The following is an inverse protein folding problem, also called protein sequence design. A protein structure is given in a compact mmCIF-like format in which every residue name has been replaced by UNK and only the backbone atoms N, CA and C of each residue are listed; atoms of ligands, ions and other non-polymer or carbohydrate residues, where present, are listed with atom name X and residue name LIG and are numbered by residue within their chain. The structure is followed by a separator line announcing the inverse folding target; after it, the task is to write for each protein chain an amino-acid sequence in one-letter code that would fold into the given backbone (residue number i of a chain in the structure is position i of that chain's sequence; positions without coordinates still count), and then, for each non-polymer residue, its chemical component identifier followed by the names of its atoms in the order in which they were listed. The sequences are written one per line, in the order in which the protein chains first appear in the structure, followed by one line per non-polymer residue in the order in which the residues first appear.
data_IF_729836908348
#
_entry.id   IF_729836908348
#
_cell.length_a   1.000
_cell.length_b   1.000
_cell.length_c   1.000
_cell.angle_alpha   90.00
_cell.angle_beta   90.00
_cell.angle_gamma   90.00
#
_symmetry.space_group_name_H-M   'P 1'
#
loop_
_entity.id
_entity.type
_entity.pdbx_description
1 polymer ?
#
# COMPACT_ATOMS: atom_id res chain seq x y z
N UNK A 1 36.06 36.58 -28.92
CA UNK A 1 36.25 36.05 -27.80
C UNK A 1 36.69 34.73 -27.69
N UNK A 2 37.71 34.77 -26.71
CA UNK A 2 39.17 34.82 -26.26
C UNK A 2 38.86 33.25 -26.29
N UNK A 3 39.51 32.06 -27.26
CA UNK A 3 39.82 31.17 -27.48
C UNK A 3 40.23 30.02 -26.19
N UNK A 4 40.51 30.73 -25.11
CA UNK A 4 40.90 29.83 -23.18
C UNK A 4 39.20 29.84 -22.86
N UNK A 5 38.33 30.65 -22.93
CA UNK A 5 36.90 30.56 -22.20
C UNK A 5 36.21 29.26 -23.03
N UNK A 6 36.27 29.16 -24.33
CA UNK A 6 36.08 27.61 -24.91
C UNK A 6 36.26 26.61 -24.36
N UNK A 7 37.47 26.46 -24.23
CA UNK A 7 38.37 25.34 -23.96
C UNK A 7 37.89 24.97 -22.24
N UNK A 8 37.80 25.99 -21.28
CA UNK A 8 37.52 25.54 -20.61
C UNK A 8 35.99 25.52 -20.26
N UNK A 9 34.85 26.20 -20.82
CA UNK A 9 33.72 25.47 -20.92
C UNK A 9 33.60 23.95 -21.11
N UNK A 10 34.48 23.32 -22.34
CA UNK A 10 34.69 22.20 -22.47
C UNK A 10 34.99 21.29 -21.51
N UNK A 11 35.91 21.53 -21.18
CA UNK A 11 36.45 21.16 -19.97
C UNK A 11 35.36 20.34 -19.03
N UNK A 12 34.85 21.70 -18.36
CA UNK A 12 33.83 21.69 -17.27
C UNK A 12 32.47 21.10 -17.96
N UNK A 13 31.95 20.92 -19.15
CA UNK A 13 31.02 20.58 -19.79
C UNK A 13 31.44 18.76 -19.29
N UNK A 14 33.05 18.50 -19.54
CA UNK A 14 33.02 16.94 -19.58
C UNK A 14 33.34 16.15 -18.38
N UNK A 15 33.73 17.17 -17.44
CA UNK A 15 33.79 17.17 -16.12
C UNK A 15 32.24 16.81 -15.28
N UNK A 16 31.00 17.62 -15.77
CA UNK A 16 29.74 17.22 -15.35
C UNK A 16 28.96 16.65 -15.85
N UNK A 17 29.77 15.80 -17.24
CA UNK A 17 28.91 14.67 -17.71
C UNK A 17 30.11 13.27 -16.95
N UNK A 18 30.76 13.45 -16.59
CA UNK A 18 31.54 12.45 -15.96
C UNK A 18 30.94 12.40 -14.65
N UNK A 19 30.98 13.12 -14.08
CA UNK A 19 30.27 13.46 -12.75
C UNK A 19 29.07 12.44 -12.48
N UNK A 20 27.75 12.61 -13.62
CA UNK A 20 26.75 12.26 -13.53
C UNK A 20 26.81 10.99 -14.04
N UNK A 21 27.84 10.51 -14.96
CA UNK A 21 27.87 9.22 -15.65
C UNK A 21 28.06 8.17 -14.13
N UNK A 22 29.25 8.90 -13.40
CA UNK A 22 29.61 8.11 -12.52
C UNK A 22 28.17 8.41 -11.27
N UNK A 23 27.55 8.77 -10.62
CA UNK A 23 26.57 9.08 -9.97
C UNK A 23 25.39 8.20 -10.77
N UNK A 24 24.90 8.20 -11.77
CA UNK A 24 24.51 7.08 -12.56
C UNK A 24 24.49 5.74 -12.14
N UNK A 25 26.00 5.18 -12.65
CA UNK A 25 26.72 4.13 -12.53
C UNK A 25 26.31 3.18 -11.08
N UNK A 26 26.58 4.47 -10.09
CA UNK A 26 26.82 4.34 -8.23
C UNK A 26 25.47 4.28 -7.89
N UNK A 27 24.47 4.81 -8.68
CA UNK A 27 23.09 4.87 -8.20
C UNK A 27 22.63 3.66 -8.81
N UNK A 28 22.60 2.71 -8.13
CA UNK A 28 21.78 1.70 -7.66
C UNK A 28 20.53 2.16 -7.30
N UNK A 29 19.33 2.25 -7.89
CA UNK A 29 18.11 2.56 -7.30
C UNK A 29 17.55 1.45 -6.27
N UNK A 30 17.66 1.34 -4.74
CA UNK A 30 17.31 0.57 -4.44
C UNK A 30 15.40 -0.09 -4.99
N UNK A 31 15.26 -0.49 -5.87
CA UNK A 31 13.83 -0.98 -6.48
C UNK A 31 14.28 -2.26 -7.22
N UNK A 32 14.48 -3.09 -5.98
CA UNK A 32 14.67 -4.68 -6.22
C UNK A 32 13.16 -5.11 -7.18
N UNK A 33 13.55 -5.48 -8.48
CA UNK A 33 12.85 -6.07 -8.73
C UNK A 33 12.63 -7.30 -8.36
N UNK A 34 11.33 -8.01 -8.14
CA UNK A 34 11.25 -9.51 -7.07
C UNK A 34 10.34 -9.35 -8.56
N UNK A 35 10.54 -10.01 -9.79
CA UNK A 35 10.45 -11.12 -10.26
C UNK A 35 10.94 -12.18 -10.60
N UNK A 36 10.22 -12.73 -9.37
CA UNK A 36 10.90 -14.76 -9.85
C UNK A 36 9.41 -15.06 -8.59
N UNK A 37 8.30 -14.52 -9.05
CA UNK A 37 6.94 -15.77 -8.36
C UNK A 37 6.95 -16.95 -8.65
N UNK A 38 8.10 -17.93 -8.57
CA UNK A 38 7.28 -19.28 -9.23
C UNK A 38 5.82 -19.36 -8.40
N UNK A 39 5.04 -19.06 -9.53
CA UNK A 39 3.38 -19.45 -9.45
C UNK A 39 3.28 -20.70 -9.10
N UNK A 40 3.09 -21.07 -8.07
CA UNK A 40 2.95 -22.23 -7.40
C UNK A 40 1.45 -22.69 -8.13
N UNK A 41 1.54 -23.04 -9.65
CA UNK A 41 0.15 -23.97 -10.04
C UNK A 41 -0.38 -25.00 -8.86
N UNK A 42 -1.61 -24.18 -8.44
CA UNK A 42 -2.51 -25.07 -7.85
C UNK A 42 -3.03 -26.30 -8.84
N UNK A 43 -2.83 -27.32 -8.59
CA UNK A 43 -3.63 -28.42 -9.58
C UNK A 43 -4.76 -28.37 -9.01
N UNK A 44 -5.50 -28.20 -10.48
CA UNK A 44 -7.25 -27.95 -10.81
C UNK A 44 -7.66 -29.34 -9.93
N UNK A 45 -8.20 -29.51 -9.15
CA UNK A 45 -9.23 -30.74 -8.42
C UNK A 45 -10.44 -30.17 -8.99
N UNK A 46 -11.14 -30.55 -10.06
CA UNK A 46 -12.34 -30.04 -9.98
C UNK A 46 -12.97 -31.47 -9.61
N UNK A 47 -14.29 -31.22 -8.98
CA UNK A 47 -14.90 -32.02 -8.44
C UNK A 47 -15.00 -33.66 -8.72
N UNK A 48 -15.38 -34.82 -7.83
CA UNK A 48 -15.33 -36.24 -8.63
C UNK A 48 -16.74 -36.52 -8.60
N UNK A 49 -17.46 -37.05 -9.94
CA UNK A 49 -18.07 -37.84 -10.43
C UNK A 49 -17.81 -39.16 -10.10
N UNK A 50 -18.65 -40.00 -9.75
CA UNK A 50 -18.12 -41.01 -9.34
C UNK A 50 -18.56 -42.57 -11.01
N UNK A 51 -17.25 -43.38 -10.76
CA UNK A 51 -17.72 -45.27 -10.54
C UNK A 51 -15.61 -45.61 -10.07
N UNK A 52 -15.91 -46.87 -9.27
CA UNK A 52 -14.56 -47.32 -9.42
C UNK A 52 -14.53 -48.36 -10.67
N UNK A 53 -13.59 -49.56 -10.48
CA UNK A 53 -11.88 -49.62 -10.30
C UNK A 53 -11.42 -50.67 -11.37
N UNK A 54 -10.33 -50.83 -12.02
CA UNK A 54 -9.27 -51.12 -10.87
C UNK A 54 -7.87 -51.17 -11.17
N UNK A 55 -6.86 -50.81 -10.23
CA UNK A 55 -5.65 -51.42 -9.54
C UNK A 55 -4.46 -51.30 -10.59
N UNK A 56 -3.45 -50.93 -9.29
CA UNK A 56 -2.03 -50.69 -9.85
C UNK A 56 -1.55 -50.00 -10.54
N UNK A 57 -0.52 -48.91 -9.70
CA UNK A 57 0.96 -49.67 -9.54
C UNK A 57 1.59 -48.21 -8.85
N UNK A 58 2.36 -48.45 -7.67
CA UNK A 58 3.23 -47.60 -6.65
C UNK A 58 3.21 -46.75 -6.95
N UNK A 59 3.37 -45.60 -5.95
CA UNK A 59 4.52 -44.75 -5.85
C UNK A 59 4.40 -44.21 -4.24
N UNK A 60 4.96 -44.30 -3.67
CA UNK A 60 5.24 -43.91 -1.86
C UNK A 60 5.75 -42.54 -2.32
N UNK A 61 5.17 -41.38 -2.17
CA UNK A 61 5.76 -40.57 -1.77
C UNK A 61 4.51 -39.95 -0.35
N UNK A 62 4.63 -40.50 0.80
CA UNK A 62 3.90 -39.77 1.60
C UNK A 62 4.17 -38.43 2.53
N UNK A 63 3.45 -37.68 2.04
CA UNK A 63 3.49 -36.37 2.28
C UNK A 63 2.52 -36.77 3.70
N UNK A 64 3.11 -37.20 5.01
CA UNK A 64 2.94 -37.54 6.54
C UNK A 64 2.17 -36.27 6.64
N UNK A 65 0.89 -36.58 6.80
CA UNK A 65 -0.19 -35.59 7.58
C UNK A 65 0.73 -35.32 9.20
N UNK A 66 0.44 -33.86 8.90
CA UNK A 66 0.06 -33.08 10.21
C UNK A 66 -0.87 -32.61 11.12
N UNK A 67 -1.42 -33.58 11.37
CA UNK A 67 -2.84 -32.84 12.30
C UNK A 67 -2.10 -31.82 13.30
N UNK A 68 -1.77 -30.82 12.81
CA UNK A 68 -1.82 -29.56 13.24
C UNK A 68 -2.36 -28.33 12.77
N UNK A 69 -3.02 -27.51 13.75
CA UNK A 69 -4.06 -26.35 13.61
C UNK A 69 -2.75 -25.44 14.01
N UNK A 70 -1.42 -24.82 13.16
CA UNK A 70 -0.89 -24.52 13.21
C UNK A 70 -0.18 -23.81 11.67
N UNK A 71 0.78 -22.73 11.42
CA UNK A 71 0.64 -21.99 10.44
C UNK A 71 1.88 -22.37 9.96
N UNK A 72 1.94 -22.75 8.66
CA UNK A 72 3.46 -23.25 7.98
C UNK A 72 4.35 -21.88 8.33
N UNK A 73 5.78 -22.54 8.80
CA UNK A 73 6.55 -21.70 9.20
C UNK A 73 7.00 -20.61 8.17
N UNK A 74 6.88 -21.22 6.81
CA UNK A 74 7.37 -19.99 5.75
C UNK A 74 6.14 -18.90 5.64
N UNK A 75 5.29 -18.98 5.90
CA UNK A 75 4.68 -18.22 6.45
C UNK A 75 4.59 -17.03 6.91
N UNK A 76 4.93 -17.53 8.38
CA UNK A 76 5.77 -16.37 9.58
C UNK A 76 7.17 -15.85 8.91
N UNK A 77 7.77 -16.50 8.39
CA UNK A 77 9.46 -15.58 8.00
C UNK A 77 8.66 -14.59 6.62
N UNK A 78 7.75 -15.17 6.27
CA UNK A 78 7.37 -13.85 4.75
C UNK A 78 6.78 -12.60 5.19
N UNK A 79 6.17 -12.64 6.47
CA UNK A 79 5.09 -11.46 7.11
C UNK A 79 6.57 -10.65 8.29
N UNK A 80 7.63 -11.64 8.50
CA UNK A 80 8.51 -10.70 9.30
C UNK A 80 9.07 -9.87 8.40
N UNK A 81 9.80 -10.37 6.85
CA UNK A 81 10.28 -9.85 5.63
C UNK A 81 8.89 -8.52 5.69
N UNK A 82 8.13 -9.04 5.33
CA UNK A 82 7.01 -8.00 5.27
C UNK A 82 6.77 -6.55 5.71
N UNK A 83 7.59 -6.85 6.97
CA UNK A 83 6.87 -6.03 8.46
C UNK A 83 8.37 -4.88 8.19
N UNK A 84 9.27 -4.97 7.02
CA UNK A 84 10.10 -3.65 7.10
C UNK A 84 9.76 -3.26 5.65
N UNK A 85 9.04 -3.59 4.73
CA UNK A 85 8.47 -2.95 3.42
C UNK A 85 7.19 -2.44 4.05
N UNK A 86 6.03 -3.34 3.73
CA UNK A 86 4.73 -2.40 4.33
C UNK A 86 4.83 -0.98 5.36
N UNK A 87 5.53 -0.73 6.02
CA UNK A 87 5.43 0.30 6.55
C UNK A 87 5.84 1.38 5.93
N UNK A 88 6.81 1.11 4.40
CA UNK A 88 6.92 2.36 3.88
C UNK A 88 5.64 2.89 2.84
N UNK A 89 4.41 2.29 3.30
CA UNK A 89 3.09 2.53 2.57
C UNK A 89 2.34 3.71 2.99
N UNK A 90 2.62 3.78 4.87
CA UNK A 90 2.15 4.40 5.79
C UNK A 90 2.85 5.94 5.91
N UNK A 91 1.55 6.72 5.76
CA UNK A 91 2.17 8.22 6.04
C UNK A 91 0.75 8.72 7.70
N UNK A 92 1.76 9.61 8.20
CA UNK A 92 1.50 10.06 9.26
C UNK A 92 0.15 11.06 9.47
N UNK A 93 -1.05 11.01 10.14
CA UNK A 93 -1.89 11.38 10.32
C UNK A 93 -1.98 11.84 11.41
N UNK A 94 -1.63 13.38 11.71
CA UNK A 94 -1.31 13.67 13.15
C UNK A 94 -2.23 14.77 13.50
N UNK A 95 -3.14 14.46 14.37
CA UNK A 95 -4.20 14.85 15.49
C UNK A 95 -3.49 15.39 16.54
N UNK A 96 -4.57 16.50 17.23
CA UNK A 96 -4.30 17.11 18.40
C UNK A 96 -3.30 16.59 19.56
N UNK A 97 -3.15 15.35 19.93
CA UNK A 97 -2.08 14.31 20.46
C UNK A 97 -1.89 13.09 20.34
N UNK A 98 -2.12 12.65 19.21
CA UNK A 98 -2.04 11.36 18.58
C UNK A 98 -1.16 11.58 16.61
N UNK A 99 -0.75 10.19 16.55
CA UNK A 99 -0.77 9.79 15.11
C UNK A 99 -1.46 9.06 14.72
N UNK A 100 -1.96 8.57 13.54
CA UNK A 100 -2.63 7.70 13.19
C UNK A 100 -2.17 7.49 11.99
N UNK A 101 -1.41 5.82 11.86
CA UNK A 101 -1.00 5.52 10.15
C UNK A 101 -2.34 5.86 9.16
N UNK A 102 -2.11 6.20 8.34
CA UNK A 102 -3.40 5.72 7.10
C UNK A 102 -2.27 5.37 5.69
N UNK A 103 -2.90 4.88 5.38
CA UNK A 103 -2.11 3.74 3.99
C UNK A 103 -1.94 4.98 2.63
N UNK A 104 -1.09 5.39 1.79
CA UNK A 104 -0.98 5.77 0.62
C UNK A 104 -1.92 5.36 -0.67
N UNK A 105 -3.49 5.29 -0.71
CA UNK A 105 -4.39 4.23 -1.61
C UNK A 105 -4.29 4.50 -3.21
N UNK A 106 -4.14 5.79 -3.73
CA UNK A 106 -4.33 6.41 -4.60
C UNK A 106 -3.65 7.32 -5.00
N UNK A 107 -2.90 7.82 -6.04
CA UNK A 107 -2.38 9.08 -6.20
C UNK A 107 -2.75 9.47 -7.67
N UNK A 108 -3.96 11.35 -8.29
CA UNK A 108 -3.87 11.30 -9.38
C UNK A 108 -3.49 12.64 -9.66
N UNK A 109 -2.73 12.75 -11.03
CA UNK A 109 -2.08 13.77 -11.30
C UNK A 109 -3.29 15.18 -11.12
N UNK A 110 -3.18 16.40 -10.64
CA UNK A 110 -3.74 17.35 -11.11
C UNK A 110 -3.29 18.59 -12.05
N UNK A 111 -1.74 17.93 -12.55
CA UNK A 111 -1.52 19.15 -13.44
C UNK A 111 -1.04 20.68 -12.43
N UNK A 112 -0.25 20.67 -13.33
CA UNK A 112 0.89 21.86 -12.30
C UNK A 112 1.97 21.39 -11.19
N UNK A 113 2.28 20.30 -11.19
CA UNK A 113 2.73 19.71 -10.48
C UNK A 113 2.53 19.99 -8.85
N UNK A 114 0.81 19.62 -8.59
CA UNK A 114 -0.21 19.28 -7.69
C UNK A 114 -0.16 17.32 -8.26
N UNK A 115 -1.11 16.48 -7.12
CA UNK A 115 -1.61 15.75 -6.72
C UNK A 115 -2.62 15.46 -6.54
N UNK A 116 -4.18 14.83 -6.32
CA UNK A 116 -4.69 14.68 -5.50
C UNK A 116 -4.06 13.19 -4.70
N UNK A 117 -4.35 13.31 -3.43
CA UNK A 117 -3.52 12.05 -2.21
C UNK A 117 -4.14 11.28 -1.59
N UNK A 118 -5.22 10.30 -1.74
CA UNK A 118 -6.29 9.84 -1.14
C UNK A 118 -5.19 8.75 0.22
N UNK A 119 -5.65 8.91 0.82
CA UNK A 119 -5.16 8.30 1.98
C UNK A 119 -6.64 7.45 3.18
N UNK A 120 -5.98 6.17 3.01
CA UNK A 120 -7.01 4.81 3.23
C UNK A 120 -6.98 5.05 5.04
N UNK A 121 -7.94 5.27 6.10
CA UNK A 121 -7.52 4.92 7.48
C UNK A 121 -8.79 4.31 7.82
N UNK A 122 -8.10 3.71 8.85
CA UNK A 122 -9.42 2.68 10.13
C UNK A 122 -9.75 3.53 11.35
N UNK A 123 -9.24 4.63 11.81
CA UNK A 123 -9.52 5.57 12.44
C UNK A 123 -10.51 6.75 12.66
N UNK A 124 -12.00 6.85 13.21
CA UNK A 124 -12.05 8.07 13.38
C UNK A 124 -11.61 9.07 13.66
N UNK A 125 -11.27 10.45 13.16
CA UNK A 125 -10.52 11.56 13.65
C UNK A 125 -11.20 12.43 13.67
N UNK A 126 -11.08 13.55 14.22
CA UNK A 126 -11.41 15.02 14.06
C UNK A 126 -10.83 15.92 12.66
N UNK A 127 -11.37 15.56 12.12
CA UNK A 127 -10.56 15.81 10.77
C UNK A 127 -10.48 17.48 10.20
N UNK A 128 -11.13 18.37 11.21
CA UNK A 128 -10.82 19.81 10.94
C UNK A 128 -9.31 19.95 11.51
N UNK A 129 -9.03 19.25 12.84
CA UNK A 129 -7.49 19.66 12.92
C UNK A 129 -6.38 18.61 12.75
N UNK A 130 -6.65 17.47 11.51
CA UNK A 130 -5.60 16.62 11.27
C UNK A 130 -4.77 17.53 10.22
N UNK A 131 -3.62 17.41 10.66
CA UNK A 131 -2.36 17.44 9.92
C UNK A 131 -1.20 15.98 9.46
N UNK A 132 -1.37 16.39 7.75
CA UNK A 132 -0.56 15.23 7.18
C UNK A 132 0.67 15.98 7.23
N UNK A 133 1.86 14.59 7.67
CA UNK A 133 3.32 15.28 7.89
C UNK A 133 4.20 13.99 6.66
N UNK A 134 4.51 14.95 5.41
CA UNK A 134 5.43 14.42 4.19
C UNK A 134 6.48 15.24 3.98
N UNK A 135 7.72 14.06 3.79
CA UNK A 135 8.96 14.80 3.35
C UNK A 135 9.34 16.14 4.16
N UNK A 136 9.06 15.77 5.44
CA UNK A 136 9.09 17.56 6.36
C UNK A 136 8.95 18.62 6.43
N UNK A 137 6.95 18.29 5.21
CA UNK A 137 6.18 19.56 5.18
C UNK A 137 5.25 19.09 6.24
N UNK A 138 4.47 20.16 6.49
CA UNK A 138 2.97 19.92 7.32
C UNK A 138 2.04 20.36 6.45
N UNK A 139 1.21 19.35 5.92
CA UNK A 139 -0.09 19.71 5.17
C UNK A 139 -1.25 20.03 6.01
N UNK A 140 -1.91 20.88 6.24
CA UNK A 140 -3.03 21.48 6.94
C UNK A 140 -4.49 20.12 6.64
N UNK A 141 -5.47 20.56 7.13
CA UNK A 141 -7.05 19.52 7.03
C UNK A 141 -6.52 18.78 5.73
N UNK A 142 -7.48 17.96 5.30
CA UNK A 142 -7.56 17.28 3.78
C UNK A 142 -8.36 18.23 3.81
N UNK A 143 -8.86 18.26 1.95
CA UNK A 143 -9.81 18.89 1.24
C UNK A 143 -11.20 18.49 1.71
N UNK A 144 -11.32 16.89 1.34
CA UNK A 144 -12.38 15.96 1.24
C UNK A 144 -12.13 14.47 2.74
N UNK A 145 -12.98 14.12 2.67
CA UNK A 145 -12.68 12.86 3.75
C UNK A 145 -14.33 12.32 3.31
N UNK A 146 -14.08 11.16 2.84
CA UNK A 146 -14.99 9.79 2.70
C UNK A 146 -15.11 8.90 3.34
N UNK A 147 -16.72 8.44 3.40
CA UNK A 147 -16.88 7.26 4.22
C UNK A 147 -17.10 5.96 2.92
N UNK A 148 -16.28 4.87 3.06
CA UNK A 148 -16.57 3.85 2.24
C UNK A 148 -16.24 2.80 2.87
N UNK A 149 -17.72 2.55 2.96
CA UNK A 149 -18.13 1.15 4.05
C UNK A 149 -17.13 1.13 5.07
N UNK A 150 -17.64 1.57 6.03
CA UNK A 150 -16.60 2.07 7.12
C UNK A 150 -15.32 2.57 7.17
N UNK A 151 -14.85 2.52 6.17
CA UNK A 151 -13.16 2.71 6.09
C UNK A 151 -13.57 4.35 5.79
N UNK A 152 -12.76 5.40 6.24
CA UNK A 152 -12.22 6.47 5.76
C UNK A 152 -11.14 7.26 4.80
N UNK A 153 -11.78 7.96 3.57
CA UNK A 153 -10.45 8.06 2.97
C UNK A 153 -10.27 9.83 2.76
N UNK A 154 -9.22 10.48 3.40
CA UNK A 154 -9.02 11.58 2.87
C UNK A 154 -8.12 12.00 2.21
N UNK A 155 -8.30 12.85 1.05
CA UNK A 155 -8.19 13.56 0.41
C UNK A 155 -7.32 14.87 0.45
N UNK A 156 -6.19 15.11 0.03
CA UNK A 156 -5.20 16.08 0.09
C UNK A 156 -4.89 16.08 -1.90
N UNK A 157 -5.12 17.95 -1.81
CA UNK A 157 -4.38 18.38 -2.86
C UNK A 157 -2.65 18.63 -2.59
N UNK A 158 -1.87 18.23 -3.10
CA UNK A 158 -0.09 18.34 -2.60
C UNK A 158 0.59 18.74 -3.55
N UNK A 159 1.45 19.31 -3.34
CA UNK A 159 2.24 19.62 -4.56
C UNK A 159 4.03 19.36 -4.27
N UNK A 160 4.09 19.40 -5.18
CA UNK A 160 5.96 18.37 -5.24
C UNK A 160 5.70 17.03 -5.58
N UNK A 161 6.72 16.37 -5.33
CA UNK A 161 6.60 14.83 -5.02
C UNK A 161 5.75 14.11 -4.32
N UNK A 162 5.06 13.44 -4.65
CA UNK A 162 3.73 12.64 -4.06
C UNK A 162 4.28 11.29 -3.21
N UNK A 163 3.86 10.64 -2.22
CA UNK A 163 4.22 9.60 -1.91
C UNK A 163 3.61 8.74 -2.77
N UNK A 164 4.61 7.35 -2.82
CA UNK A 164 4.03 6.18 -3.49
C UNK A 164 3.21 5.80 -3.07
N UNK A 165 1.75 5.19 -3.91
CA UNK A 165 1.21 4.66 -3.93
C UNK A 165 0.78 3.26 -4.21
N UNK A 166 0.51 2.59 -2.95
CA UNK A 166 0.26 1.00 -2.25
C UNK A 166 0.00 0.49 -3.65
N UNK A 167 0.72 -0.57 -3.94
CA UNK A 167 -0.03 -1.71 -5.16
C UNK A 167 -0.82 -1.94 -4.70
N UNK A 168 -2.02 -2.79 -5.91
CA UNK A 168 -2.90 -3.52 -5.48
C UNK A 168 -2.77 -5.26 -5.89
N UNK A 169 -2.92 -5.79 -4.59
CA UNK A 169 -2.79 -7.32 -5.40
C UNK A 169 -3.99 -8.27 -4.98
N UNK A 170 -3.75 -9.78 -4.35
CA UNK A 170 -5.07 -10.41 -3.64
C UNK A 170 -3.99 -11.13 -3.03
N UNK A 171 -5.13 -11.50 -2.28
CA UNK A 171 -4.90 -13.02 -1.26
C UNK A 171 -5.50 -13.93 -1.35
N UNK A 172 -4.80 -14.85 -2.08
CA UNK A 172 -4.83 -16.33 -2.25
C UNK A 172 -5.40 -17.04 -0.85
N UNK A 173 -4.57 -17.48 0.34
CA UNK A 173 -4.94 -18.58 1.49
C UNK A 173 -4.47 -17.98 2.59
N UNK A 174 -3.06 -17.24 2.34
CA UNK A 174 -2.26 -16.06 3.41
C UNK A 174 -1.92 -15.27 3.16
N UNK A 175 -1.42 -13.65 4.21
CA UNK A 175 -0.94 -13.04 3.91
C UNK A 175 -0.36 -12.62 4.71
N UNK A 176 0.14 -10.77 5.41
CA UNK A 176 0.44 -10.36 6.07
C UNK A 176 -1.01 -9.48 7.14
N UNK A 177 -1.50 -9.65 7.57
CA UNK A 177 -2.55 -8.14 8.37
C UNK A 177 -1.16 -7.26 9.24
N UNK A 178 -1.36 -6.11 8.79
CA UNK A 178 -0.92 -4.71 8.96
C UNK A 178 -1.70 -4.49 10.33
N UNK A 179 -1.78 -4.34 11.66
CA UNK A 179 -3.05 -4.62 12.39
C UNK A 179 -2.60 -3.10 13.09
N UNK A 180 -3.39 -1.99 13.11
CA UNK A 180 -3.39 -0.71 13.80
C UNK A 180 -3.74 -1.17 15.10
N UNK A 181 -2.62 -0.60 16.20
CA UNK A 181 -2.73 -0.50 17.68
C UNK A 181 -3.32 0.32 18.24
N UNK A 182 -3.15 0.58 19.33
CA UNK A 182 -3.80 2.01 20.25
C UNK A 182 -2.62 2.75 20.13
N UNK A 183 -2.50 4.41 19.88
CA UNK A 183 -1.55 4.75 19.53
C UNK A 183 -0.46 5.22 18.02
N UNK A 184 -1.48 4.27 17.25
CA UNK A 184 -0.81 4.52 15.70
C UNK A 184 0.90 3.46 15.65
N UNK A 185 0.85 2.83 16.52
CA UNK A 185 1.77 1.32 16.11
C UNK A 185 1.11 0.39 15.75
N UNK A 186 2.00 -0.41 14.50
CA UNK A 186 1.08 -0.76 13.50
C UNK A 186 1.77 -2.88 13.95
N UNK A 187 1.42 -3.70 14.30
CA UNK A 187 1.89 -4.82 14.57
C UNK A 187 1.35 -5.87 13.00
N UNK A 188 2.47 -6.64 12.83
CA UNK A 188 2.41 -7.47 11.67
C UNK A 188 2.08 -8.67 12.15
N UNK A 189 0.62 -9.57 11.38
CA UNK A 189 1.03 -10.95 11.86
C UNK A 189 0.23 -11.59 10.74
N UNK A 190 0.25 -12.93 10.52
CA UNK A 190 -0.15 -13.80 9.59
C UNK A 190 -1.49 -13.74 9.25
N UNK A 191 -2.40 -13.67 7.88
CA UNK A 191 -3.61 -13.46 7.97
C UNK A 191 -3.68 -14.86 7.46
N UNK A 192 -4.98 -15.50 7.52
CA UNK A 192 -5.55 -16.87 7.39
C UNK A 192 -6.21 -16.64 6.35
N UNK A 193 -7.05 -15.59 5.83
CA UNK A 193 -8.04 -15.93 5.14
C UNK A 193 -9.60 -15.11 5.74
N UNK A 194 -9.30 -14.96 7.46
CA UNK A 194 -10.62 -14.77 7.86
C UNK A 194 -10.38 -13.25 8.44
N UNK A 195 -11.11 -12.27 9.22
CA UNK A 195 -11.11 -11.01 9.97
C UNK A 195 -11.60 -11.61 10.98
N UNK A 196 -10.81 -10.98 12.34
CA UNK A 196 -11.19 -10.98 13.43
C UNK A 196 -12.07 -9.80 13.61
N UNK A 197 -13.30 -9.89 14.05
CA UNK A 197 -14.12 -8.65 14.57
C UNK A 197 -13.50 -7.64 15.43
N UNK A 198 -12.40 -8.36 16.24
CA UNK A 198 -11.35 -7.36 17.20
C UNK A 198 -10.53 -6.97 16.28
N UNK A 199 -9.99 -6.76 15.26
CA UNK A 199 -8.19 -6.58 14.99
C UNK A 199 -8.97 -6.35 14.03
N UNK A 200 -8.82 -5.01 13.37
CA UNK A 200 -8.70 -4.10 11.86
C UNK A 200 -7.49 -3.36 12.08
N UNK A 201 -7.04 -3.84 10.55
CA UNK A 201 -5.89 -3.54 9.73
C UNK A 201 -6.16 -3.91 8.14
N UNK A 202 -4.78 -3.42 7.45
CA UNK A 202 -4.80 -3.92 6.10
C UNK A 202 -4.22 -5.30 5.75
N UNK A 203 -4.28 -5.49 4.73
CA UNK A 203 -4.50 -6.68 4.18
C UNK A 203 -3.19 -6.46 3.21
N UNK A 204 -2.15 -7.39 3.67
CA UNK A 204 -0.78 -7.25 2.51
C UNK A 204 -0.90 -9.05 1.65
N UNK A 205 -0.56 -8.85 0.81
CA UNK A 205 -0.86 -10.37 -0.44
C UNK A 205 1.41 -10.24 0.07
N UNK A 206 1.79 -11.58 -0.27
CA UNK A 206 3.60 -12.10 -0.17
C UNK A 206 4.02 -11.07 -0.78
N UNK A 207 3.86 -10.66 -2.01
CA UNK A 207 4.30 -9.77 -2.77
C UNK A 207 4.60 -8.43 -1.68
N UNK A 208 3.97 -7.91 -0.84
CA UNK A 208 3.16 -6.38 -0.22
C UNK A 208 2.69 -5.55 -1.29
N UNK A 209 1.81 -6.05 -1.91
CA UNK A 209 0.56 -5.24 -2.67
C UNK A 209 -0.53 -5.43 -1.77
N UNK A 210 -1.10 -4.63 -2.16
CA UNK A 210 -2.55 -4.60 -0.27
C UNK A 210 -4.00 -5.16 -1.32
N UNK A 211 -3.96 -6.10 -0.85
CA UNK A 211 -5.12 -7.70 -0.75
C UNK A 211 -6.06 -6.78 -0.46
N UNK A 212 -6.45 -6.41 1.11
CA UNK A 212 -7.41 -5.50 1.57
C UNK A 212 -7.67 -5.05 2.24
N UNK A 213 -8.82 -4.89 3.37
CA UNK A 213 -9.02 -4.38 4.99
C UNK A 213 -9.87 -5.16 5.29
N UNK A 214 -9.19 -5.39 6.70
CA UNK A 214 -9.97 -6.50 7.93
C UNK A 214 -10.73 -5.09 8.54
N UNK A 215 -11.81 -5.12 8.86
CA UNK A 215 -12.53 -4.19 9.22
C UNK A 215 -14.16 -4.26 9.70
N UNK A 216 -14.03 -4.33 11.39
CA UNK A 216 -15.72 -5.05 12.29
C UNK A 216 -15.61 -6.55 11.92
N UNK A 217 -15.19 -7.26 11.23
CA UNK A 217 -15.25 -8.65 11.42
C UNK A 217 -15.11 -9.47 9.75
N UNK A 218 -15.21 -7.90 9.02
CA UNK A 218 -15.11 -8.24 7.83
C UNK A 218 -14.53 -8.07 6.84
N UNK A 219 -13.73 -8.57 5.91
CA UNK A 219 -13.15 -8.85 4.72
C UNK A 219 -13.10 -7.50 3.72
N UNK A 220 -12.77 -6.25 3.43
CA UNK A 220 -13.04 -5.51 1.95
C UNK A 220 -11.64 -5.64 1.04
N UNK A 221 -11.76 -6.42 0.17
CA UNK A 221 -10.40 -6.31 -0.84
C UNK A 221 -10.64 -5.10 -1.42
N UNK A 222 -9.14 -5.18 -1.81
CA UNK A 222 -8.69 -3.50 -2.45
C UNK A 222 -9.30 -3.32 -3.71
N UNK A 223 -9.76 -4.44 -4.40
CA UNK A 223 -10.71 -4.21 -5.72
C UNK A 223 -11.85 -3.45 -5.19
N UNK A 224 -13.02 -3.68 -4.31
CA UNK A 224 -14.06 -2.90 -3.78
C UNK A 224 -13.27 -1.64 -3.28
N UNK A 225 -12.46 -1.10 -2.83
CA UNK A 225 -11.89 -0.10 -1.66
C UNK A 225 -11.37 0.84 -3.54
N UNK A 226 -10.62 0.41 -4.35
CA UNK A 226 -10.19 1.31 -5.46
C UNK A 226 -11.29 1.70 -6.37
N UNK A 227 -12.36 0.60 -6.67
CA UNK A 227 -13.06 0.87 -7.58
C UNK A 227 -14.31 2.06 -7.02
N UNK A 228 -14.65 2.01 -5.21
CA UNK A 228 -15.62 3.03 -4.75
C UNK A 228 -14.84 4.33 -4.66
N UNK A 229 -13.59 3.77 -4.58
CA UNK A 229 -12.98 5.84 -3.74
C UNK A 229 -12.44 6.68 -5.49
N UNK A 230 -13.12 8.25 -5.52
CA UNK A 230 -14.34 8.11 -4.16
C UNK A 230 -15.66 8.46 -4.77
N UNK A 231 -16.10 7.94 -5.66
CA UNK A 231 -17.41 8.05 -6.74
C UNK A 231 -18.51 7.18 -5.59
N UNK A 232 -18.14 5.94 -5.10
CA UNK A 232 -18.75 5.47 -4.18
C UNK A 232 -18.97 5.50 -3.11
N UNK A 233 -18.44 6.31 -2.44
CA UNK A 233 -18.36 6.84 -1.20
C UNK A 233 -19.31 7.69 -1.01
N UNK A 234 -19.71 8.35 0.61
CA UNK A 234 -20.07 9.36 1.09
C UNK A 234 -19.01 10.42 1.57
N UNK A 235 -19.48 11.22 0.93
CA UNK A 235 -18.39 12.62 1.57
C UNK A 235 -19.55 12.96 3.02
N UNK A 236 -18.54 13.02 3.67
CA UNK A 236 -18.26 13.61 5.57
C UNK A 236 -17.74 14.89 6.27
N UNK A 237 -16.76 14.71 5.23
CA UNK A 237 -15.95 16.59 5.70
C UNK A 237 -15.45 17.41 4.08
N UNK A 238 -15.10 18.63 4.55
CA UNK A 238 -14.80 19.41 3.06
C UNK A 238 -14.09 20.43 3.60
N UNK A 239 -13.18 20.98 3.88
CA UNK A 239 -12.22 22.18 4.34
C UNK A 239 -12.94 23.33 3.81
N UNK A 240 -13.31 24.00 4.76
CA UNK A 240 -13.83 25.57 4.53
C UNK A 240 -12.78 26.40 3.87
N UNK A 241 -13.66 26.97 2.48
CA UNK A 241 -12.99 27.39 1.67
C UNK A 241 -12.38 26.84 0.35
N UNK A 242 -12.83 25.65 0.30
CA UNK A 242 -12.59 24.90 -0.81
C UNK A 242 -13.72 25.10 -1.86
N UNK A 243 -14.94 25.84 -1.56
CA UNK A 243 -15.54 25.83 -2.33
C UNK A 243 -16.25 27.52 -2.38
N UNK A 244 -15.58 28.22 -2.98
CA UNK A 244 -15.73 29.68 -3.45
C UNK A 244 -15.21 30.01 -4.53
N UNK A 245 -15.26 30.26 -5.84
CA UNK A 245 -14.95 30.71 -6.83
C UNK A 245 -16.20 30.89 -8.28
N UNK A 246 -16.74 30.66 -8.06
CA UNK A 246 -17.98 30.19 -9.17
C UNK A 246 -19.36 29.97 -8.46
N UNK A 247 -19.84 30.82 -7.40
CA UNK A 247 -20.90 31.02 -7.28
C UNK A 247 -21.67 32.81 -7.26
N UNK A 248 -20.91 33.14 -8.35
CA UNK A 248 -21.65 34.88 -8.40
C UNK A 248 -22.43 34.60 -9.85
N UNK A 249 -23.80 34.22 -10.04
CA UNK A 249 -24.46 34.14 -11.23
C UNK A 249 -25.42 35.14 -10.66
#
# INVERSE_FOLDING_TARGET
MSRPVALISAVLAALTALFLFVAFVLYSPSYGPFSNGKSLKAASIRPKESLNPPVSANSTEALQSSNGTGLPPEVEQRVEQLSQVIPTYFVNLKGRSKSFPALVLKVKPLGGGKSAVFLLSIYPVNWSSVTLRLNGYNFGPPDKVYLCRGLLVAEYDIGGIPPAEVQRGEVEQFGALAAVKSYGAVSYEPFTGECSPMLNGFVFDFAGELAGVCFGGNFISADKIYSAVPRGCRLIYTKEGAGNGDLQG
#
